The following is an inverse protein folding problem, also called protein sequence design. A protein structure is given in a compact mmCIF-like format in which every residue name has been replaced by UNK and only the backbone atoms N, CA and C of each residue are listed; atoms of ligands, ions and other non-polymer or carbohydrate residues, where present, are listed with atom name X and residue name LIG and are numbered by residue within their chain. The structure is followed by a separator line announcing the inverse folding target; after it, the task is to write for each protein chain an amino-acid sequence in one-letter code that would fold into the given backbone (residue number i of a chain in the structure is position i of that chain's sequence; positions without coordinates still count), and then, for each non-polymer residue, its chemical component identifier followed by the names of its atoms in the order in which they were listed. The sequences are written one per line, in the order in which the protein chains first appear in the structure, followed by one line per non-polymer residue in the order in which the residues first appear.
data_IF_769394509025
#
_entry.id   IF_769394509025
#
_cell.length_a   1.000
_cell.length_b   1.000
_cell.length_c   1.000
_cell.angle_alpha   90.00
_cell.angle_beta   90.00
_cell.angle_gamma   90.00
#
_symmetry.space_group_name_H-M   'P 1'
#
loop_
_entity.id
_entity.type
_entity.pdbx_description
1 polymer ?
#
# COMPACT_ATOMS: atom_id res chain seq x y z
N UNK A 1 -10.63 27.19 22.53
CA UNK A 1 -9.62 26.37 21.88
C UNK A 1 -8.67 27.17 21.11
N UNK A 2 -7.16 27.74 20.93
CA UNK A 2 -7.03 28.77 20.06
C UNK A 2 -6.17 27.94 18.78
N UNK A 3 -6.59 27.89 17.45
CA UNK A 3 -6.09 27.14 16.10
C UNK A 3 -4.28 27.28 16.35
N UNK A 4 -3.15 26.39 16.18
CA UNK A 4 -2.11 26.24 16.48
C UNK A 4 -1.67 27.04 14.99
N UNK A 5 -0.24 28.08 15.10
CA UNK A 5 -0.52 29.22 14.04
C UNK A 5 0.94 28.60 13.19
N UNK A 6 1.17 26.59 13.05
CA UNK A 6 2.41 26.85 12.21
C UNK A 6 1.43 25.71 11.16
N UNK A 7 1.29 25.95 9.91
CA UNK A 7 0.63 24.73 9.20
C UNK A 7 1.87 23.98 9.03
N UNK A 8 1.32 22.93 9.09
CA UNK A 8 2.03 21.65 8.77
C UNK A 8 2.22 22.02 7.02
N UNK A 9 3.87 21.73 6.57
CA UNK A 9 4.25 21.80 5.04
C UNK A 9 4.56 20.67 5.29
N UNK A 10 3.11 19.94 4.27
CA UNK A 10 3.53 18.72 3.78
C UNK A 10 4.84 18.99 2.49
N UNK A 11 5.34 17.96 3.21
CA UNK A 11 6.72 17.36 2.30
C UNK A 11 6.21 15.92 2.00
N UNK A 12 6.52 16.22 0.63
CA UNK A 12 6.04 14.83 -0.02
C UNK A 12 6.89 13.48 0.22
N UNK A 13 7.52 13.21 1.26
CA UNK A 13 8.29 12.15 1.70
C UNK A 13 8.19 11.45 2.48
N UNK A 14 7.29 11.42 3.13
CA UNK A 14 7.04 10.67 4.77
C UNK A 14 6.25 9.43 4.62
N UNK A 15 6.77 8.65 4.31
CA UNK A 15 5.91 6.81 4.56
C UNK A 15 6.11 6.80 5.80
N UNK A 16 4.40 6.65 6.82
CA UNK A 16 4.64 6.04 8.21
C UNK A 16 5.45 5.51 8.57
N UNK A 17 6.14 6.58 9.73
CA UNK A 17 6.77 5.84 10.78
C UNK A 17 7.25 7.01 11.91
N UNK A 18 5.50 7.02 12.62
CA UNK A 18 5.77 8.46 13.72
C UNK A 18 5.34 7.87 14.65
N UNK A 19 5.97 7.40 15.55
CA UNK A 19 5.95 6.39 17.12
C UNK A 19 5.50 7.86 18.30
N UNK A 20 4.63 8.31 17.99
CA UNK A 20 4.29 9.29 19.12
C UNK A 20 2.67 9.24 19.83
N UNK A 21 2.64 7.66 19.99
CA UNK A 21 1.45 7.56 20.95
C UNK A 21 1.66 6.78 21.66
N UNK A 22 2.28 6.17 22.87
CA UNK A 22 2.04 5.89 24.09
C UNK A 22 1.07 6.64 25.11
N UNK A 23 0.21 6.00 25.81
CA UNK A 23 -0.55 6.70 26.85
C UNK A 23 0.08 6.83 28.38
N UNK A 24 0.30 8.12 28.67
CA UNK A 24 1.02 8.21 29.73
C UNK A 24 0.44 7.59 31.27
N UNK A 25 0.11 6.37 30.83
CA UNK A 25 -0.57 5.95 32.62
C UNK A 25 0.00 4.67 32.84
N UNK A 26 1.54 4.37 33.11
CA UNK A 26 2.17 3.58 33.41
C UNK A 26 3.29 3.97 34.20
N UNK A 27 3.55 4.95 34.73
CA UNK A 27 4.36 5.96 35.37
C UNK A 27 4.62 5.43 36.88
N UNK A 28 4.84 4.25 37.46
CA UNK A 28 5.87 3.68 38.54
C UNK A 28 6.42 2.43 38.39
N UNK A 29 7.34 2.97 38.06
CA UNK A 29 8.85 2.40 38.75
C UNK A 29 9.87 2.76 37.59
N UNK A 30 10.57 3.83 36.79
CA UNK A 30 11.22 4.46 35.96
C UNK A 30 12.41 5.11 36.24
N UNK A 31 13.18 4.67 37.07
CA UNK A 31 14.61 5.07 36.51
C UNK A 31 15.65 4.67 35.92
N UNK A 32 15.49 2.83 36.13
CA UNK A 32 16.46 1.86 35.29
C UNK A 32 15.47 1.61 34.16
N UNK A 33 14.37 2.08 33.78
CA UNK A 33 13.78 2.22 32.45
C UNK A 33 13.85 3.31 31.60
N UNK A 34 13.92 4.45 32.50
CA UNK A 34 14.31 5.65 31.31
C UNK A 34 15.92 6.17 31.14
N UNK A 35 16.92 4.88 31.91
CA UNK A 35 18.08 4.95 31.21
C UNK A 35 18.52 3.97 30.25
N UNK A 36 17.37 2.66 30.21
CA UNK A 36 17.63 1.98 29.30
C UNK A 36 16.91 2.31 27.69
N UNK A 37 15.58 2.91 27.93
CA UNK A 37 14.99 3.54 26.78
C UNK A 37 15.89 4.78 26.23
N UNK A 38 16.50 5.44 27.05
CA UNK A 38 17.75 6.36 26.33
C UNK A 38 18.71 6.05 25.85
N UNK A 39 18.69 4.58 26.59
CA UNK A 39 20.46 3.76 25.70
C UNK A 39 19.93 2.96 24.31
N UNK A 40 18.37 2.95 24.33
CA UNK A 40 18.44 2.70 22.61
C UNK A 40 18.73 3.88 21.50
N UNK A 41 19.79 3.43 20.74
CA UNK A 41 20.19 3.97 19.74
C UNK A 41 18.65 4.48 18.94
N UNK A 42 17.72 5.61 18.60
CA UNK A 42 17.26 5.38 17.37
C UNK A 42 17.20 4.83 16.74
N UNK A 43 16.33 3.97 16.52
CA UNK A 43 16.46 2.61 15.62
C UNK A 43 16.05 3.42 14.10
N UNK A 44 17.43 3.61 13.50
CA UNK A 44 18.17 4.21 12.16
C UNK A 44 16.57 3.77 11.15
N UNK A 45 15.64 5.43 11.30
CA UNK A 45 14.67 5.01 10.64
C UNK A 45 15.00 4.56 9.14
N UNK A 46 14.80 3.45 8.66
CA UNK A 46 14.98 2.79 7.35
C UNK A 46 13.79 3.03 6.22
N UNK A 47 14.03 4.62 6.36
CA UNK A 47 13.51 5.18 4.94
C UNK A 47 14.60 4.79 3.86
N UNK A 48 13.92 3.86 3.01
CA UNK A 48 15.14 3.74 1.31
C UNK A 48 14.38 5.25 0.85
N UNK A 49 15.35 6.56 1.14
CA UNK A 49 15.02 7.52 0.41
C UNK A 49 15.80 7.75 -1.02
N UNK A 50 16.22 6.16 -1.66
CA UNK A 50 16.88 6.20 -2.56
C UNK A 50 15.81 6.73 -3.74
N UNK A 51 16.36 7.78 -4.64
CA UNK A 51 15.75 8.41 -5.95
C UNK A 51 15.70 7.09 -6.96
N UNK A 52 16.33 6.64 -7.23
CA UNK A 52 16.78 5.50 -8.32
C UNK A 52 15.69 4.11 -7.89
N UNK A 53 15.59 3.98 -6.91
CA UNK A 53 14.70 3.23 -6.32
C UNK A 53 13.07 3.43 -6.72
N UNK A 54 12.51 4.56 -5.93
CA UNK A 54 11.41 5.09 -6.39
C UNK A 54 11.08 5.86 -7.99
N UNK A 55 12.11 6.06 -8.97
CA UNK A 55 11.77 6.08 -10.27
C UNK A 55 11.66 4.70 -10.91
N UNK A 56 12.11 3.63 -10.41
CA UNK A 56 12.21 2.17 -10.69
C UNK A 56 10.85 2.22 -10.51
N UNK A 57 10.18 2.06 -8.73
CA UNK A 57 9.09 1.53 -8.97
C UNK A 57 8.00 2.59 -9.34
N UNK A 58 8.16 3.95 -9.74
CA UNK A 58 7.56 4.35 -10.96
C UNK A 58 7.09 4.01 -12.13
N UNK A 59 7.82 3.79 -12.46
CA UNK A 59 8.23 3.10 -14.19
C UNK A 59 7.82 1.31 -14.13
N UNK A 60 7.96 0.60 -13.00
CA UNK A 60 7.07 -0.60 -12.55
C UNK A 60 5.67 -0.26 -12.68
N UNK A 61 5.19 0.29 -11.64
CA UNK A 61 4.15 1.26 -11.30
C UNK A 61 2.45 1.15 -12.66
N UNK A 62 3.39 2.38 -13.44
CA UNK A 62 3.33 2.34 -14.42
C UNK A 62 3.24 1.69 -15.86
N UNK A 63 4.20 0.84 -16.05
CA UNK A 63 3.70 0.06 -17.19
C UNK A 63 2.96 -1.32 -16.44
N UNK A 64 3.06 -1.64 -15.21
CA UNK A 64 1.91 -2.64 -14.81
C UNK A 64 0.61 -1.92 -14.44
N UNK A 65 0.54 -1.01 -15.02
CA UNK A 65 -0.96 -0.33 -15.25
C UNK A 65 -1.53 -0.04 -16.47
N UNK A 66 -0.61 0.76 -17.54
CA UNK A 66 -0.99 0.97 -19.17
C UNK A 66 -0.87 -0.02 -20.11
N UNK A 67 -0.14 -1.01 -19.50
CA UNK A 67 0.17 -2.03 -20.51
C UNK A 67 -1.38 -3.05 -20.61
N UNK A 68 -1.66 -3.56 -19.70
CA UNK A 68 -2.65 -4.12 -19.65
C UNK A 68 -3.79 -3.58 -19.71
N UNK A 69 -4.03 -2.13 -19.38
CA UNK A 69 -4.98 -1.97 -19.71
C UNK A 69 -5.20 -1.77 -21.40
N UNK A 70 -4.23 -1.12 -22.01
CA UNK A 70 -3.88 -1.05 -23.70
C UNK A 70 -4.63 -2.06 -23.80
N UNK A 71 -3.75 -3.42 -23.68
CA UNK A 71 -3.97 -4.62 -23.85
C UNK A 71 -5.61 -5.26 -23.50
N UNK A 72 -6.06 -4.55 -22.68
CA UNK A 72 -7.60 -5.18 -22.45
C UNK A 72 -8.59 -4.03 -23.24
N UNK A 73 -7.86 -2.96 -23.92
CA UNK A 73 -8.72 -2.41 -24.38
C UNK A 73 -8.78 -2.62 -26.13
N UNK A 74 -7.24 -3.10 -26.32
CA UNK A 74 -7.50 -3.91 -27.88
C UNK A 74 -7.97 -5.05 -27.90
N UNK A 75 -8.45 -6.13 -27.18
CA UNK A 75 -8.58 -7.46 -26.87
C UNK A 75 -9.74 -7.20 -27.01
N UNK A 76 -10.62 -6.08 -26.38
CA UNK A 76 -12.04 -5.52 -26.67
C UNK A 76 -12.32 -5.49 -28.11
N UNK A 77 -11.50 -4.28 -28.71
CA UNK A 77 -11.69 -4.11 -29.82
C UNK A 77 -11.73 -5.37 -30.81
N UNK A 78 -10.83 -6.20 -30.94
CA UNK A 78 -10.92 -7.15 -31.32
C UNK A 78 -11.98 -8.66 -31.69
N UNK A 79 -12.53 -8.35 -30.42
CA UNK A 79 -13.52 -9.15 -29.72
C UNK A 79 -14.60 -9.73 -31.32
N UNK A 80 -14.91 -8.86 -32.11
CA UNK A 80 -15.85 -9.29 -33.06
C UNK A 80 -15.26 -9.88 -33.98
N UNK A 81 -13.70 -9.61 -34.44
CA UNK A 81 -13.33 -9.87 -35.11
C UNK A 81 -12.75 -11.78 -35.41
N UNK A 82 -12.18 -11.97 -33.27
CA UNK A 82 -11.49 -13.02 -33.53
C UNK A 82 -12.34 -13.82 -32.47
N UNK A 83 -13.57 -13.42 -31.69
CA UNK A 83 -14.44 -14.25 -31.34
C UNK A 83 -13.62 -14.24 -29.15
N UNK A 84 -14.32 -15.40 -28.68
CA UNK A 84 -13.42 -15.43 -27.05
C UNK A 84 -13.57 -17.10 -27.37
N UNK A 85 -12.39 -17.82 -27.21
CA UNK A 85 -12.25 -19.41 -26.27
C UNK A 85 -12.44 -19.73 -25.45
N UNK A 86 -13.02 -20.63 -25.34
CA UNK A 86 -12.85 -21.38 -23.89
C UNK A 86 -11.51 -21.31 -22.62
N UNK A 87 -10.29 -21.38 -23.62
CA UNK A 87 -9.23 -21.11 -22.68
C UNK A 87 -9.19 -20.21 -22.33
N UNK A 88 -9.19 -18.79 -23.29
CA UNK A 88 -9.04 -17.22 -23.07
C UNK A 88 -9.88 -17.05 -21.60
N UNK A 89 -11.22 -17.24 -22.00
CA UNK A 89 -12.11 -17.60 -20.57
C UNK A 89 -11.47 -18.20 -19.59
N UNK A 90 -11.02 -19.17 -19.28
CA UNK A 90 -10.47 -20.12 -18.34
C UNK A 90 -9.77 -19.68 -17.64
N UNK A 91 -8.27 -19.28 -18.61
CA UNK A 91 -7.46 -18.38 -18.33
C UNK A 91 -7.51 -16.87 -17.34
N UNK A 92 -8.58 -16.30 -17.78
CA UNK A 92 -9.05 -14.91 -17.25
C UNK A 92 -9.50 -15.31 -16.23
N UNK A 93 -10.67 -16.60 -15.47
CA UNK A 93 -11.58 -16.55 -14.92
C UNK A 93 -10.36 -16.90 -13.57
N UNK A 94 -9.53 -18.02 -14.07
CA UNK A 94 -8.81 -19.07 -13.13
C UNK A 94 -7.95 -17.73 -12.25
N UNK A 95 -7.05 -16.74 -13.70
CA UNK A 95 -6.14 -15.88 -12.99
C UNK A 95 -6.83 -15.04 -12.57
N UNK A 96 -7.89 -14.60 -13.39
CA UNK A 96 -8.40 -13.36 -11.79
C UNK A 96 -8.57 -14.37 -10.56
N UNK A 97 -9.12 -15.13 -10.21
CA UNK A 97 -9.56 -15.76 -8.62
C UNK A 97 -8.10 -16.27 -8.07
N UNK A 98 -6.96 -16.85 -8.78
CA UNK A 98 -5.67 -16.81 -7.99
C UNK A 98 -4.88 -15.67 -7.54
N UNK A 99 -4.94 -15.11 -8.27
CA UNK A 99 -3.93 -13.48 -7.90
C UNK A 99 -4.92 -12.89 -7.24
N UNK A 100 -6.52 -12.66 -7.41
CA UNK A 100 -7.45 -11.86 -5.95
C UNK A 100 -7.36 -12.83 -4.76
N UNK A 101 -7.15 -13.87 -4.97
CA UNK A 101 -6.51 -14.76 -3.40
C UNK A 101 -5.21 -14.63 -2.98
N UNK A 102 -4.09 -14.51 -3.54
CA UNK A 102 -3.13 -13.86 -3.59
C UNK A 102 -2.98 -12.76 -2.80
N UNK A 103 -3.65 -11.41 -2.96
CA UNK A 103 -3.26 -10.20 -2.63
C UNK A 103 -4.21 -10.40 -1.22
N UNK A 104 -5.80 -10.81 -1.59
CA UNK A 104 -6.58 -10.66 -0.26
C UNK A 104 -6.31 -12.03 0.93
N UNK A 105 -5.81 -13.00 1.12
CA UNK A 105 -5.23 -14.19 1.56
C UNK A 105 -3.94 -13.80 1.80
N UNK A 106 -3.37 -13.96 0.76
CA UNK A 106 -1.60 -13.77 1.01
C UNK A 106 -1.39 -12.30 1.43
N UNK A 107 -1.43 -11.58 0.49
CA UNK A 107 -0.64 -10.12 1.21
C UNK A 107 -1.38 -9.25 2.41
N UNK A 108 -2.24 -9.31 2.01
CA UNK A 108 -3.42 -8.89 3.13
C UNK A 108 -3.46 -9.63 4.65
N UNK A 109 -3.85 -10.47 4.42
CA UNK A 109 -4.45 -11.46 6.35
C UNK A 109 -3.27 -11.91 6.47
N UNK A 110 -1.94 -12.82 5.54
CA UNK A 110 -1.20 -13.14 6.16
C UNK A 110 -0.30 -12.37 5.96
N UNK A 111 0.17 -12.20 5.33
CA UNK A 111 1.47 -11.04 5.53
C UNK A 111 1.36 -9.66 6.18
N UNK A 112 0.41 -9.36 5.95
CA UNK A 112 0.17 -7.41 6.57
C UNK A 112 -0.44 -7.70 8.06
N UNK A 113 -1.60 -8.35 8.06
CA UNK A 113 -2.35 -8.77 9.66
C UNK A 113 -1.45 -9.88 10.60
N UNK A 114 -1.18 -10.88 9.57
CA UNK A 114 -0.85 -11.96 10.70
C UNK A 114 -2.12 -12.97 10.95
N UNK A 115 -3.06 -12.57 10.08
CA UNK A 115 -4.20 -13.35 10.77
C UNK A 115 -4.13 -14.54 10.91
N UNK A 116 -3.47 -15.73 10.23
CA UNK A 116 -3.01 -17.25 10.41
C UNK A 116 -1.60 -17.47 10.53
N UNK A 117 -1.45 -18.91 11.06
CA UNK A 117 0.30 -19.23 10.79
C UNK A 117 -0.19 -20.27 9.61
N UNK A 118 0.88 -20.53 8.46
CA UNK A 118 0.98 -21.46 7.82
C UNK A 118 2.19 -22.41 7.53
N UNK A 119 2.11 -23.21 7.10
CA UNK A 119 3.98 -24.29 6.42
C UNK A 119 4.46 -23.05 5.36
N UNK A 120 5.55 -23.71 5.00
CA UNK A 120 6.59 -23.08 4.42
C UNK A 120 5.76 -23.07 2.96
N UNK A 121 5.31 -24.08 2.39
CA UNK A 121 4.73 -24.36 0.92
C UNK A 121 3.85 -23.34 0.88
N UNK A 122 2.63 -22.84 1.38
CA UNK A 122 1.52 -22.23 1.14
C UNK A 122 1.91 -20.75 1.72
N UNK A 123 2.64 -20.21 2.39
CA UNK A 123 3.64 -18.86 2.30
C UNK A 123 3.95 -18.77 1.13
N UNK A 124 5.05 -19.85 0.06
CA UNK A 124 5.22 -19.26 -0.94
C UNK A 124 4.56 -19.05 -2.35
N UNK A 125 3.15 -19.80 -1.95
CA UNK A 125 2.65 -19.90 -3.06
C UNK A 125 1.83 -18.78 -2.64
N UNK A 126 1.32 -18.28 -1.67
CA UNK A 126 0.74 -16.57 -1.36
C UNK A 126 1.34 -15.80 -1.85
N UNK A 127 2.82 -15.97 -1.57
CA UNK A 127 3.48 -14.62 -2.27
C UNK A 127 3.86 -14.40 -3.99
N UNK A 128 3.71 -16.04 -4.17
CA UNK A 128 3.67 -15.75 -5.82
C UNK A 128 2.18 -15.36 -6.68
N UNK A 129 1.46 -15.69 -5.87
CA UNK A 129 0.34 -15.53 -6.21
C UNK A 129 0.00 -14.21 -6.28
N UNK A 130 0.13 -13.55 -4.97
CA UNK A 130 0.11 -11.82 -4.77
C UNK A 130 1.27 -11.42 -5.76
N UNK A 131 2.21 -11.59 -5.55
CA UNK A 131 3.65 -10.77 -6.49
C UNK A 131 2.86 -10.93 -8.31
N UNK A 132 2.04 -11.95 -8.46
CA UNK A 132 1.49 -11.88 -9.65
C UNK A 132 0.27 -11.21 -10.08
N UNK A 133 -0.48 -10.29 -9.21
CA UNK A 133 -1.25 -9.44 -9.43
C UNK A 133 -1.07 -8.22 -9.15
N UNK A 134 0.23 -8.11 -9.51
CA UNK A 134 1.64 -6.62 -10.17
C UNK A 134 1.18 -5.25 -9.43
N UNK A 135 0.65 -5.64 -8.13
CA UNK A 135 0.65 -4.81 -6.96
C UNK A 135 1.64 -4.02 -5.98
N UNK A 136 3.08 -4.47 -6.90
CA UNK A 136 4.21 -3.93 -6.36
C UNK A 136 4.44 -4.94 -5.17
N UNK A 137 6.26 -5.03 -4.53
CA UNK A 137 6.50 -5.47 -3.93
C UNK A 137 6.09 -6.15 -2.56
N UNK A 138 6.33 -7.24 -2.26
CA UNK A 138 5.40 -7.74 -1.07
C UNK A 138 5.70 -6.87 0.05
N UNK A 139 6.93 -6.95 0.15
CA UNK A 139 6.90 -5.65 1.49
C UNK A 139 6.47 -4.53 1.28
N UNK A 140 6.87 -3.62 0.08
CA UNK A 140 6.26 -2.36 0.26
C UNK A 140 4.70 -2.48 -0.15
N UNK A 141 4.03 -3.52 0.04
CA UNK A 141 2.71 -3.68 -0.16
C UNK A 141 1.76 -3.88 1.37
N UNK A 142 2.82 -4.61 2.26
CA UNK A 142 2.12 -4.67 3.60
C UNK A 142 2.68 -3.39 4.73
N UNK A 143 4.04 -2.87 4.31
CA UNK A 143 4.07 -1.55 4.75
C UNK A 143 3.29 -0.41 4.52
N UNK A 144 2.76 -0.19 3.05
CA UNK A 144 2.01 0.57 3.10
C UNK A 144 0.55 0.40 3.39
N UNK A 145 0.39 -0.76 3.73
CA UNK A 145 -1.07 -1.18 4.28
C UNK A 145 -1.01 -0.64 5.45
N UNK A 146 0.01 -0.99 6.11
CA UNK A 146 0.01 -1.06 7.47
C UNK A 146 -0.10 0.42 8.26
N UNK A 147 0.43 1.24 7.08
CA UNK A 147 0.62 2.80 7.39
C UNK A 147 -1.04 3.34 7.15
N UNK A 148 -1.19 2.68 5.95
CA UNK A 148 -2.88 3.09 5.87
C UNK A 148 -3.76 2.94 6.97
N UNK A 149 -4.11 1.46 7.57
CA UNK A 149 -4.49 1.12 8.84
C UNK A 149 -3.70 2.49 10.00
N UNK A 150 -3.05 2.09 10.22
CA UNK A 150 -2.46 3.29 11.11
C UNK A 150 -2.83 4.94 10.89
N UNK A 151 -2.99 5.48 10.09
CA UNK A 151 -3.51 6.75 10.05
C UNK A 151 -4.42 6.94 9.08
N UNK A 152 -5.47 5.97 9.25
CA UNK A 152 -6.59 6.07 8.67
C UNK A 152 -7.27 7.45 8.14
N UNK A 153 -7.65 7.77 7.10
CA UNK A 153 -8.39 9.40 7.09
C UNK A 153 -7.49 10.58 7.77
N UNK A 154 -5.64 10.16 8.12
CA UNK A 154 -5.19 11.41 8.59
C UNK A 154 -4.46 11.86 7.21
N UNK A 155 -3.69 13.09 7.19
CA UNK A 155 -2.49 13.26 6.25
C UNK A 155 -1.67 12.43 6.10
N UNK A 156 -1.30 11.69 6.65
CA UNK A 156 0.25 10.38 6.86
C UNK A 156 -0.66 9.20 6.10
N UNK A 157 -1.52 9.02 5.63
CA UNK A 157 -2.66 8.26 4.91
C UNK A 157 -1.98 7.88 3.24
N UNK A 158 -1.27 7.18 2.82
CA UNK A 158 -1.41 6.90 1.41
C UNK A 158 -2.53 7.22 0.29
N UNK A 159 -3.39 6.41 0.71
CA UNK A 159 -4.72 6.43 0.03
C UNK A 159 -5.55 7.13 1.02
N UNK A 160 -5.65 8.06 1.63
CA UNK A 160 -6.83 8.92 2.11
C UNK A 160 -7.34 9.62 0.97
N UNK A 161 -9.01 9.56 0.83
CA UNK A 161 -9.85 10.74 0.03
C UNK A 161 -10.62 11.74 1.18
N UNK A 162 -9.89 11.59 1.64
CA UNK A 162 -11.13 13.01 2.52
C UNK A 162 -9.83 14.30 2.49
N UNK A 163 -8.66 14.16 2.40
CA UNK A 163 -7.46 14.99 2.71
C UNK A 163 -7.60 16.53 1.52
N UNK A 164 -8.80 15.99 0.54
CA UNK A 164 -8.94 17.24 -0.73
C UNK A 164 -10.14 18.40 -1.04
N UNK A 165 -10.51 18.52 0.59
CA UNK A 165 -11.43 19.55 0.78
C UNK A 165 -12.18 19.60 0.45
N UNK A 166 -13.53 20.48 0.54
CA UNK A 166 -14.96 20.12 0.00
C UNK A 166 -15.69 20.26 -1.28
N UNK A 167 -16.57 19.92 -1.64
CA UNK A 167 -17.30 19.62 -2.50
C UNK A 167 -17.30 18.80 -3.48
N UNK A 168 -18.17 18.27 -4.40
CA UNK A 168 -18.42 17.23 -5.26
C UNK A 168 -17.01 17.21 -6.17
N UNK A 169 -16.79 18.30 -6.58
CA UNK A 169 -15.38 18.04 -7.67
C UNK A 169 -13.93 17.24 -6.29
N UNK A 170 -13.96 18.02 -5.36
CA UNK A 170 -12.55 17.74 -4.66
C UNK A 170 -12.96 16.63 -3.94
N UNK A 171 -14.00 15.59 -3.62
CA UNK A 171 -14.27 14.34 -3.38
C UNK A 171 -14.04 13.65 -4.37
N UNK A 172 -14.64 13.94 -5.70
CA UNK A 172 -14.08 12.82 -7.09
C UNK A 172 -12.80 12.94 -7.23
N UNK A 173 -12.09 14.30 -6.91
CA UNK A 173 -10.54 14.25 -7.06
C UNK A 173 -9.95 13.48 -6.03
N UNK A 174 -10.63 13.07 -4.78
CA UNK A 174 -9.93 12.81 -3.29
C UNK A 174 -9.87 11.30 -3.40
N UNK A 175 -11.13 10.65 -4.47
CA UNK A 175 -11.71 9.20 -4.86
C UNK A 175 -10.55 8.94 -5.91
N UNK A 176 -10.38 9.34 -6.94
CA UNK A 176 -9.12 9.52 -7.89
C UNK A 176 -8.04 9.29 -7.69
N UNK A 177 -7.87 10.15 -6.66
CA UNK A 177 -6.34 10.02 -5.55
C UNK A 177 -5.95 9.05 -4.87
N UNK A 178 -7.08 8.16 -3.89
CA UNK A 178 -7.28 7.27 -3.36
C UNK A 178 -6.94 5.74 -4.47
N UNK A 179 -7.77 5.95 -5.50
CA UNK A 179 -7.71 4.90 -6.46
C UNK A 179 -6.11 5.26 -7.36
N UNK A 180 -5.99 5.82 -7.52
CA UNK A 180 -4.70 6.00 -8.79
C UNK A 180 -3.23 6.53 -7.96
N UNK A 181 -3.36 7.36 -7.02
CA UNK A 181 -2.16 8.07 -6.44
C UNK A 181 -1.27 6.97 -5.78
N UNK A 182 -1.82 5.62 -5.05
CA UNK A 182 -0.81 4.76 -4.85
C UNK A 182 0.08 3.94 -6.25
N UNK A 183 -0.40 4.21 -7.45
CA UNK A 183 0.30 4.00 -8.51
C UNK A 183 1.19 4.97 -8.83
N UNK A 184 0.37 5.86 -9.00
CA UNK A 184 1.85 7.78 -9.67
C UNK A 184 2.27 8.09 -8.21
N UNK A 185 2.66 7.52 -6.99
CA UNK A 185 3.29 7.92 -5.92
C UNK A 185 4.44 6.98 -5.13
N UNK A 186 4.32 5.48 -5.95
CA UNK A 186 5.75 4.77 -5.56
C UNK A 186 6.95 6.01 -6.29
#
# INVERSE_FOLDING_TARGET
MKPDPNPLVINDNYVCLEVSSLPDTYATNTTKELEFSTALTPRSRITLANKELQNQQRYIARTTVLIPFLGSVLAIGLLPLLGIGLIELSLLVSMYILTGLGITVGFHRYFAHRAFKSNKVIEITLAILGSMAAQGPVIFWVATHRCHHQYSDQPNDPHSPRLHGNGIYNQLRGLCYAILAGCLRA
#
